data_IF_533180930381
#
_entry.id   IF_533180930381
#
_cell.length_a   1.000
_cell.length_b   1.000
_cell.length_c   1.000
_cell.angle_alpha   90.00
_cell.angle_beta   90.00
_cell.angle_gamma   90.00
#
_symmetry.space_group_name_H-M   'P 1'
#
loop_
_entity.id
_entity.type
_entity.pdbx_description
1 polymer ?
#
# COMPACT_ATOMS: atom_id res chain seq x y z
N UNK A 1 -7.48 -3.88 -31.51
CA UNK A 1 -6.08 -2.93 -31.11
C UNK A 1 -6.38 -1.80 -30.90
N UNK A 2 -6.36 -1.30 -29.76
CA UNK A 2 -6.50 0.21 -29.38
C UNK A 2 -5.37 0.42 -28.12
N UNK A 3 -4.48 1.26 -28.24
CA UNK A 3 -3.40 1.61 -28.02
C UNK A 3 -3.22 1.70 -26.26
N UNK A 4 -3.30 0.99 -25.60
CA UNK A 4 -3.08 1.29 -24.21
C UNK A 4 -1.96 2.42 -24.06
N UNK A 5 -2.09 3.45 -24.03
CA UNK A 5 -0.78 4.78 -23.77
C UNK A 5 -1.80 5.24 -22.53
N UNK A 6 -0.90 5.54 -21.67
CA UNK A 6 -1.23 6.28 -20.19
C UNK A 6 -1.60 7.46 -20.67
N UNK A 7 -2.89 7.96 -20.88
CA UNK A 7 -3.10 9.48 -21.10
C UNK A 7 -3.04 9.91 -20.22
N UNK A 8 -1.96 11.17 -19.87
CA UNK A 8 -1.93 12.26 -18.99
C UNK A 8 -3.27 13.24 -19.07
N UNK A 9 -4.24 13.57 -17.86
CA UNK A 9 -5.27 14.71 -18.74
C UNK A 9 -4.96 15.48 -17.78
N UNK A 10 -5.09 17.49 -18.22
CA UNK A 10 -4.61 18.41 -17.47
C UNK A 10 -5.97 18.45 -16.62
N UNK A 11 -7.41 18.14 -16.67
CA UNK A 11 -8.13 18.21 -16.08
C UNK A 11 -9.39 16.79 -16.32
N UNK A 12 -10.25 16.49 -14.83
CA UNK A 12 -11.04 15.31 -15.36
C UNK A 12 -12.29 15.81 -14.78
N UNK A 13 -13.81 15.91 -15.07
CA UNK A 13 -14.39 16.63 -14.84
C UNK A 13 -15.91 15.64 -15.11
N UNK A 14 -16.72 15.55 -13.79
CA UNK A 14 -17.60 15.10 -13.37
C UNK A 14 -18.76 15.73 -12.96
N UNK A 15 -19.88 15.61 -13.70
CA UNK A 15 -21.01 16.17 -13.35
C UNK A 15 -22.55 15.31 -13.21
N UNK A 16 -23.93 16.07 -13.07
CA UNK A 16 -24.98 15.02 -13.32
C UNK A 16 -25.40 15.92 -14.75
N UNK A 17 -26.41 15.07 -15.67
CA UNK A 17 -26.77 15.04 -17.36
C UNK A 17 -27.30 16.07 -17.72
N UNK A 18 -28.00 16.72 -16.30
CA UNK A 18 -28.67 17.85 -17.02
C UNK A 18 -28.10 18.72 -16.72
N UNK A 19 -26.64 19.10 -16.56
CA UNK A 19 -26.24 20.24 -16.85
C UNK A 19 -25.30 20.01 -18.30
N UNK A 20 -25.16 19.32 -18.74
CA UNK A 20 -24.40 18.84 -19.99
C UNK A 20 -24.13 19.70 -21.05
N UNK A 21 -25.09 20.98 -21.35
CA UNK A 21 -25.00 21.71 -22.16
C UNK A 21 -23.85 22.93 -21.61
N UNK A 22 -23.87 23.14 -20.26
CA UNK A 22 -23.10 24.08 -19.72
C UNK A 22 -21.20 23.24 -19.40
N UNK A 23 -21.05 22.22 -19.05
CA UNK A 23 -20.39 21.55 -19.10
C UNK A 23 -19.36 21.03 -19.94
N UNK A 24 -20.16 21.10 -21.34
CA UNK A 24 -19.32 20.48 -22.20
C UNK A 24 -19.06 21.93 -23.52
N UNK A 25 -19.81 22.83 -22.78
CA UNK A 25 -19.43 24.35 -23.69
C UNK A 25 -17.86 25.20 -22.54
N UNK A 26 -17.72 24.54 -21.21
CA UNK A 26 -16.93 24.95 -20.31
C UNK A 26 -15.60 23.89 -21.16
N UNK A 27 -15.74 22.37 -21.08
CA UNK A 27 -14.61 21.31 -21.76
C UNK A 27 -14.31 21.75 -22.79
N UNK A 28 -15.14 22.48 -23.81
CA UNK A 28 -14.41 22.66 -25.26
C UNK A 28 -13.80 24.01 -25.08
N UNK A 29 -14.16 24.78 -24.18
CA UNK A 29 -13.59 26.04 -24.06
C UNK A 29 -12.34 25.71 -23.30
N UNK A 30 -12.24 25.07 -22.66
CA UNK A 30 -10.52 24.14 -21.90
C UNK A 30 -9.99 23.44 -23.42
N UNK A 31 -10.66 23.11 -24.16
CA UNK A 31 -9.82 22.35 -25.12
C UNK A 31 -9.74 23.47 -26.02
N UNK A 32 -10.15 24.56 -26.29
CA UNK A 32 -9.43 25.96 -27.31
C UNK A 32 -8.39 26.28 -26.29
N UNK A 33 -8.04 26.26 -25.43
CA UNK A 33 -7.04 26.86 -24.43
C UNK A 33 -6.07 26.16 -24.55
N UNK A 34 -6.22 24.98 -25.10
CA UNK A 34 -5.07 24.06 -25.12
C UNK A 34 -4.92 22.60 -24.04
N UNK A 35 -6.03 22.96 -23.01
CA UNK A 35 -6.18 21.58 -22.03
C UNK A 35 -6.62 20.61 -22.86
N UNK A 36 -5.41 19.37 -22.25
CA UNK A 36 -6.10 17.91 -22.79
C UNK A 36 -7.57 17.91 -21.63
N UNK A 37 -8.54 17.29 -21.49
CA UNK A 37 -10.18 17.32 -20.36
C UNK A 37 -10.29 16.10 -20.43
N UNK A 38 -10.23 15.14 -19.54
CA UNK A 38 -10.99 13.94 -19.60
C UNK A 38 -12.38 14.36 -19.47
N UNK A 39 -13.12 13.87 -20.34
CA UNK A 39 -14.79 14.13 -20.59
C UNK A 39 -15.39 13.23 -20.99
N UNK A 40 -16.24 12.24 -20.55
CA UNK A 40 -17.19 11.23 -20.95
C UNK A 40 -18.02 11.69 -21.17
N UNK A 41 -18.32 11.63 -22.21
CA UNK A 41 -19.81 12.04 -23.21
C UNK A 41 -21.14 11.09 -23.35
N UNK A 42 -20.95 9.86 -22.90
CA UNK A 42 -22.04 8.73 -22.76
C UNK A 42 -22.90 8.81 -21.36
N UNK A 43 -22.65 9.60 -20.42
CA UNK A 43 -23.62 9.56 -20.02
C UNK A 43 -25.41 9.80 -20.08
N UNK A 44 -25.56 9.67 -21.39
CA UNK A 44 -26.86 9.43 -21.73
C UNK A 44 -28.12 7.81 -21.30
N UNK A 45 -29.42 8.53 -21.72
CA UNK A 45 -30.35 8.07 -20.72
C UNK A 45 -30.89 6.29 -21.49
N UNK A 46 -29.43 5.58 -22.03
CA UNK A 46 -29.96 4.18 -21.85
C UNK A 46 -29.07 2.88 -21.96
N UNK A 47 -29.05 3.09 -20.12
CA UNK A 47 -28.37 2.32 -19.44
C UNK A 47 -29.40 1.52 -18.25
N UNK A 48 -30.41 1.99 -18.73
CA UNK A 48 -31.24 0.97 -17.82
C UNK A 48 -31.14 -0.76 -17.53
N UNK A 49 -30.54 -1.04 -16.53
CA UNK A 49 -30.06 -2.23 -15.87
C UNK A 49 -28.48 -2.82 -16.07
N UNK A 50 -27.91 -1.89 -16.46
CA UNK A 50 -26.33 -2.16 -16.33
C UNK A 50 -25.31 -1.43 -15.53
N UNK A 51 -24.51 -1.89 -15.36
CA UNK A 51 -23.78 -1.67 -13.89
C UNK A 51 -23.18 -0.43 -14.24
N UNK A 52 -23.61 0.83 -13.17
CA UNK A 52 -22.56 2.04 -13.49
C UNK A 52 -21.48 2.29 -12.56
N UNK A 53 -20.72 1.06 -12.01
CA UNK A 53 -19.50 0.81 -12.22
C UNK A 53 -18.53 0.66 -13.31
N UNK A 54 -18.77 0.44 -14.11
CA UNK A 54 -17.78 0.61 -15.62
C UNK A 54 -17.63 2.21 -16.23
N UNK A 55 -18.51 3.10 -16.44
CA UNK A 55 -18.00 4.43 -17.37
C UNK A 55 -16.91 4.99 -16.06
N UNK A 56 -17.66 5.09 -14.46
CA UNK A 56 -16.59 5.66 -13.32
C UNK A 56 -15.27 5.22 -13.34
N UNK A 57 -14.97 4.05 -13.73
CA UNK A 57 -13.81 3.16 -13.76
C UNK A 57 -12.80 4.17 -14.62
N UNK A 58 -13.10 4.42 -15.83
CA UNK A 58 -12.26 4.94 -16.91
C UNK A 58 -12.06 6.44 -16.30
N UNK A 59 -12.82 7.23 -15.79
CA UNK A 59 -12.26 8.70 -15.31
C UNK A 59 -11.22 7.94 -13.81
N UNK A 60 -11.69 7.28 -13.24
CA UNK A 60 -10.97 7.24 -12.22
C UNK A 60 -9.54 6.30 -12.21
N UNK A 61 -9.55 5.71 -13.09
CA UNK A 61 -8.34 5.12 -13.78
C UNK A 61 -7.29 6.40 -14.82
N UNK A 62 -7.92 7.40 -14.95
CA UNK A 62 -7.75 8.29 -15.92
C UNK A 62 -6.16 9.26 -14.77
N UNK A 63 -5.35 9.46 -15.09
CA UNK A 63 -3.90 10.47 -14.35
C UNK A 63 -3.92 11.96 -14.91
N UNK A 64 -4.55 13.29 -13.92
CA UNK A 64 -5.63 14.02 -14.32
C UNK A 64 -4.72 15.47 -13.39
N UNK A 65 -3.75 16.47 -13.88
CA UNK A 65 -3.79 17.49 -12.54
C UNK A 65 -4.45 17.60 -11.65
N UNK A 66 -5.54 18.27 -11.95
CA UNK A 66 -7.30 18.27 -11.28
C UNK A 66 -8.41 17.58 -11.57
N UNK A 67 -8.92 17.08 -10.83
CA UNK A 67 -10.46 16.96 -10.91
C UNK A 67 -11.25 17.97 -10.20
N UNK A 68 -12.27 18.48 -11.61
CA UNK A 68 -13.07 19.10 -11.50
C UNK A 68 -14.85 18.36 -11.45
N UNK A 69 -15.26 18.37 -10.03
CA UNK A 69 -16.40 17.83 -9.86
C UNK A 69 -17.83 19.53 -10.27
N UNK A 70 -18.44 19.28 -11.17
CA UNK A 70 -20.02 20.43 -10.86
C UNK A 70 -20.98 19.22 -9.93
N UNK A 71 -21.01 20.09 -9.05
CA UNK A 71 -21.75 19.57 -7.77
C UNK A 71 -23.22 20.38 -7.88
N UNK A 72 -24.12 19.59 -8.74
CA UNK A 72 -25.63 20.25 -8.62
C UNK A 72 -26.54 19.17 -7.29
N UNK A 73 -27.81 19.30 -7.19
CA UNK A 73 -28.73 18.46 -6.42
C UNK A 73 -28.54 17.62 -6.61
N UNK A 74 -29.23 17.24 -7.74
CA UNK A 74 -28.84 15.90 -8.84
C UNK A 74 -27.45 14.85 -8.70
N UNK A 75 -26.47 16.03 -8.41
CA UNK A 75 -25.40 15.16 -8.66
C UNK A 75 -25.21 14.50 -7.39
N UNK A 76 -25.69 15.11 -6.07
CA UNK A 76 -25.74 14.77 -4.84
C UNK A 76 -26.70 13.44 -4.69
N UNK A 77 -28.15 13.43 -5.05
CA UNK A 77 -29.42 12.95 -5.42
C UNK A 77 -29.25 11.71 -5.49
N UNK A 78 -28.22 11.02 -6.66
CA UNK A 78 -28.43 9.60 -7.44
C UNK A 78 -28.29 8.47 -6.38
N UNK A 79 -28.78 7.25 -6.68
CA UNK A 79 -28.68 6.66 -5.75
C UNK A 79 -27.70 5.45 -5.92
N UNK A 80 -26.91 5.54 -5.03
CA UNK A 80 -25.43 4.40 -5.17
C UNK A 80 -24.36 3.81 -5.96
N UNK A 81 -23.11 3.60 -5.78
CA UNK A 81 -22.21 4.11 -4.52
C UNK A 81 -21.66 4.83 -4.41
N UNK A 82 -22.60 6.04 -4.30
CA UNK A 82 -21.96 7.66 -4.15
C UNK A 82 -22.23 7.97 -2.94
N UNK A 83 -22.76 7.50 -1.80
CA UNK A 83 -22.12 7.97 -0.14
C UNK A 83 -20.61 8.00 -0.11
N UNK A 84 -19.72 7.06 -0.53
CA UNK A 84 -18.72 6.82 -0.31
C UNK A 84 -17.85 7.81 -1.30
N UNK A 85 -18.04 7.91 -2.77
CA UNK A 85 -17.57 8.81 -3.47
C UNK A 85 -17.90 10.48 -3.46
N UNK A 86 -18.79 10.97 -3.22
CA UNK A 86 -19.16 12.07 -2.49
C UNK A 86 -18.83 12.79 -0.90
N UNK A 87 -18.50 11.67 -0.45
CA UNK A 87 -18.19 11.79 0.86
C UNK A 87 -16.55 12.14 0.83
N UNK A 88 -16.12 11.18 0.14
CA UNK A 88 -14.84 11.05 -0.50
C UNK A 88 -14.18 12.59 -0.95
N UNK A 89 -15.01 12.93 -2.30
CA UNK A 89 -14.70 14.15 -2.82
C UNK A 89 -15.00 15.37 -1.87
N UNK A 90 -15.90 15.31 -1.48
CA UNK A 90 -16.40 15.97 -0.58
C UNK A 90 -14.84 16.32 1.19
N UNK A 91 -14.68 15.29 1.29
CA UNK A 91 -13.35 15.64 2.70
C UNK A 91 -12.32 15.92 2.12
N UNK A 92 -12.29 15.54 0.85
CA UNK A 92 -10.94 15.31 -0.11
C UNK A 92 -10.80 17.46 -0.72
N UNK A 93 -11.57 17.84 -0.67
CA UNK A 93 -12.07 19.50 -0.72
C UNK A 93 -11.90 19.59 0.71
N UNK A 94 -12.15 19.43 1.49
CA UNK A 94 -12.41 19.76 2.97
C UNK A 94 -10.78 19.49 3.57
N UNK A 95 -10.43 18.99 3.01
CA UNK A 95 -8.84 18.55 3.30
C UNK A 95 -7.86 19.99 2.61
N UNK A 96 -8.31 20.30 1.90
CA UNK A 96 -7.64 21.11 1.17
C UNK A 96 -6.48 20.69 -0.05
N UNK A 97 -6.55 19.97 0.13
CA UNK A 97 -5.41 18.59 -0.88
C UNK A 97 -5.05 19.52 -2.37
N UNK A 98 -5.78 20.91 -2.57
CA UNK A 98 -5.82 21.38 -3.73
C UNK A 98 -5.69 21.04 -5.47
N UNK A 99 -6.47 19.42 -5.12
CA UNK A 99 -5.97 18.13 -6.23
C UNK A 99 -7.75 18.89 -6.63
N UNK A 100 -8.38 18.93 -5.81
CA UNK A 100 -10.27 18.61 -6.45
C UNK A 100 -10.61 20.50 -6.53
N UNK A 101 -11.11 20.81 -8.00
CA UNK A 101 -11.33 21.90 -7.89
C UNK A 101 -12.84 21.92 -7.89
N UNK A 102 -13.82 22.19 -7.14
CA UNK A 102 -15.55 22.12 -7.21
C UNK A 102 -15.95 23.37 -7.97
N UNK A 103 -16.64 22.84 -8.54
CA UNK A 103 -17.59 24.09 -9.00
C UNK A 103 -19.38 23.92 -8.39
N UNK A 104 -19.79 24.71 -7.94
CA UNK A 104 -21.20 24.61 -7.44
C UNK A 104 -22.15 25.15 -8.90
N UNK A 105 -23.46 24.04 -8.63
CA UNK A 105 -23.99 24.47 -9.88
C UNK A 105 -25.38 24.95 -8.39
N UNK A 106 -25.95 25.70 -9.73
CA UNK A 106 -26.91 26.87 -9.31
C UNK A 106 -27.66 26.69 -7.93
N UNK A 107 -28.25 25.14 -7.77
CA UNK A 107 -29.51 24.96 -7.16
C UNK A 107 -28.70 23.75 -5.99
N UNK A 108 -27.78 23.89 -5.90
CA UNK A 108 -27.47 23.24 -4.82
C UNK A 108 -27.02 23.60 -3.14
N UNK A 109 -27.92 23.55 -2.14
CA UNK A 109 -27.96 23.63 -0.75
C UNK A 109 -26.72 22.22 -0.11
N UNK A 110 -25.52 22.71 -0.78
CA UNK A 110 -24.48 21.51 -0.24
C UNK A 110 -24.61 22.11 1.66
N UNK A 111 -24.59 20.72 2.20
CA UNK A 111 -24.91 20.54 3.42
C UNK A 111 -23.59 21.33 4.09
N UNK A 112 -23.78 22.03 5.16
CA UNK A 112 -22.60 23.24 5.70
C UNK A 112 -21.60 22.53 6.10
N UNK A 113 -21.43 21.15 6.83
CA UNK A 113 -20.45 20.17 7.13
C UNK A 113 -19.74 19.94 5.89
N UNK A 114 -19.66 19.90 4.97
CA UNK A 114 -19.13 19.66 3.51
C UNK A 114 -18.70 21.28 2.97
N UNK A 115 -18.96 22.47 3.23
CA UNK A 115 -18.42 23.33 2.80
C UNK A 115 -17.47 24.37 3.86
N UNK A 116 -16.38 23.83 3.80
CA UNK A 116 -15.13 24.42 4.85
C UNK A 116 -15.21 25.74 4.74
N UNK A 117 -14.98 26.62 5.27
CA UNK A 117 -14.79 27.94 5.95
C UNK A 117 -13.46 28.61 5.04
N UNK A 118 -12.82 28.02 4.88
CA UNK A 118 -11.56 27.67 4.16
C UNK A 118 -11.28 27.43 2.81
N UNK A 119 -12.07 27.05 2.26
CA UNK A 119 -11.89 26.45 0.59
C UNK A 119 -13.08 27.09 0.18
N UNK A 120 -12.11 27.38 -1.43
CA UNK A 120 -12.74 28.46 -2.29
C UNK A 120 -13.04 27.67 -3.53
N UNK A 121 -14.53 28.02 -3.38
CA UNK A 121 -15.62 27.09 -4.39
C UNK A 121 -16.40 28.33 -5.62
N UNK A 122 -16.18 27.73 -6.78
CA UNK A 122 -16.21 28.43 -7.97
C UNK A 122 -17.84 28.40 -8.01
N UNK A 123 -18.63 29.46 -8.43
CA UNK A 123 -20.20 28.94 -8.78
C UNK A 123 -20.50 29.06 -9.94
N UNK A 124 -21.41 28.39 -10.43
CA UNK A 124 -21.93 28.36 -11.92
C UNK A 124 -22.15 29.90 -12.36
N UNK A 125 -23.52 30.08 -11.94
CA UNK A 125 -24.19 31.10 -11.99
C UNK A 125 -22.95 32.59 -12.15
N UNK A 126 -22.08 32.54 -11.30
CA UNK A 126 -20.84 33.65 -11.19
C UNK A 126 -20.00 33.81 -12.40
N UNK A 127 -20.00 32.53 -13.39
CA UNK A 127 -19.41 32.45 -14.60
C UNK A 127 -19.82 31.89 -15.74
N UNK A 128 -19.83 32.75 -17.03
CA UNK A 128 -19.73 31.72 -18.25
C UNK A 128 -19.11 30.81 -18.40
N UNK A 129 -19.34 29.51 -19.25
CA UNK A 129 -18.91 28.38 -19.60
C UNK A 129 -17.26 29.28 -20.13
N UNK A 130 -17.26 30.17 -21.06
CA UNK A 130 -15.53 30.83 -21.50
C UNK A 130 -14.73 30.75 -19.73
N UNK A 131 -15.39 31.88 -19.08
CA UNK A 131 -14.67 32.62 -17.74
C UNK A 131 -14.09 31.31 -17.20
N UNK A 132 -14.64 30.32 -16.78
CA UNK A 132 -14.65 29.33 -16.39
C UNK A 132 -13.84 28.30 -16.77
N UNK A 133 -13.80 28.61 -17.69
CA UNK A 133 -12.41 27.47 -18.56
C UNK A 133 -10.82 28.56 -18.27
N UNK A 134 -10.94 29.42 -18.22
CA UNK A 134 -10.09 30.70 -18.22
C UNK A 134 -9.52 30.37 -16.84
N UNK A 135 -10.16 30.33 -15.84
CA UNK A 135 -9.91 30.13 -14.21
C UNK A 135 -9.14 28.70 -14.57
N UNK A 136 -9.92 27.08 -14.98
CA UNK A 136 -9.34 26.37 -14.83
C UNK A 136 -8.10 26.55 -15.33
N UNK A 137 -7.35 27.12 -16.48
CA UNK A 137 -6.22 26.89 -17.37
C UNK A 137 -5.59 27.52 -16.57
N UNK A 138 -5.60 28.93 -15.62
CA UNK A 138 -5.31 29.53 -14.93
C UNK A 138 -4.12 28.84 -13.91
N UNK A 139 -5.07 28.05 -13.56
CA UNK A 139 -4.96 26.67 -12.32
C UNK A 139 -3.98 25.79 -12.75
N UNK A 140 -4.38 24.90 -13.82
CA UNK A 140 -3.63 24.45 -14.50
C UNK A 140 -1.74 24.57 -14.53
N UNK A 141 -1.96 26.32 -15.30
CA UNK A 141 -0.63 26.88 -15.64
C UNK A 141 0.13 26.70 -14.46
N UNK A 142 -0.11 27.30 -13.03
CA UNK A 142 0.32 27.59 -12.04
C UNK A 142 0.65 26.06 -11.50
N UNK A 143 0.18 24.86 -11.53
CA UNK A 143 0.36 23.62 -11.57
C UNK A 143 1.52 22.96 -11.95
N UNK A 144 1.67 23.27 -13.42
CA UNK A 144 2.89 23.12 -14.03
C UNK A 144 4.15 24.01 -13.68
N UNK A 145 3.73 25.31 -13.13
CA UNK A 145 5.06 25.96 -12.99
C UNK A 145 5.93 25.35 -11.60
N UNK A 146 5.12 24.85 -11.12
CA UNK A 146 5.39 24.25 -9.72
C UNK A 146 5.64 22.87 -9.90
N UNK A 147 5.25 22.33 -10.83
CA UNK A 147 5.91 20.95 -11.22
C UNK A 147 4.96 19.69 -10.40
N UNK A 148 3.71 20.36 -10.14
CA UNK A 148 2.61 19.04 -9.62
C UNK A 148 2.43 18.22 -10.54
N UNK A 149 2.66 17.16 -10.33
CA UNK A 149 2.53 15.51 -10.98
C UNK A 149 0.86 15.29 -10.88
N UNK A 150 0.37 14.91 -12.03
CA UNK A 150 -0.58 14.33 -12.40
C UNK A 150 -1.14 13.14 -11.81
N UNK A 151 -1.71 12.55 -10.80
CA UNK A 151 -2.37 11.86 -9.92
C UNK A 151 -3.57 10.83 -10.74
N UNK A 152 -3.91 9.72 -10.09
CA UNK A 152 -5.54 8.47 -10.31
C UNK A 152 -6.22 9.70 -9.71
N UNK A 153 -7.12 9.75 -10.43
CA UNK A 153 -8.63 10.11 -9.63
C UNK A 153 -8.81 9.58 -7.99
N UNK A 154 -8.74 7.87 -8.89
CA UNK A 154 -9.10 6.72 -7.61
C UNK A 154 -7.90 7.27 -6.35
N UNK A 155 -6.86 7.38 -6.73
CA UNK A 155 -5.72 7.22 -5.59
C UNK A 155 -6.31 8.65 -4.92
N UNK A 156 -6.96 10.13 -5.19
CA UNK A 156 -7.00 10.90 -4.52
C UNK A 156 -8.10 11.02 -3.57
N UNK A 157 -9.52 10.22 -4.85
CA UNK A 157 -10.37 9.85 -3.66
C UNK A 157 -10.52 8.78 -2.44
N UNK A 158 -9.62 7.85 -2.68
CA UNK A 158 -9.50 7.01 -1.63
C UNK A 158 -8.30 7.25 -0.60
N UNK A 159 -7.37 8.46 -0.29
CA UNK A 159 -6.88 9.38 -0.11
C UNK A 159 -7.58 9.68 1.03
N UNK A 160 -8.87 10.81 0.49
CA UNK A 160 -9.68 12.11 1.25
C UNK A 160 -10.60 11.27 1.67
N UNK A 161 -10.94 9.89 1.67
CA UNK A 161 -11.86 8.87 2.20
C UNK A 161 -11.68 8.53 3.42
N UNK A 162 -9.96 8.07 3.55
CA UNK A 162 -10.02 7.65 5.25
C UNK A 162 -10.57 6.12 5.46
N UNK A 163 -11.35 5.71 4.10
CA UNK A 163 -11.97 4.48 4.60
C UNK A 163 -11.00 3.70 4.52
N UNK A 164 -10.88 2.33 5.35
CA UNK A 164 -9.64 1.38 5.70
C UNK A 164 -10.62 0.12 4.72
N UNK A 165 -9.84 0.30 3.67
CA UNK A 165 -10.58 -0.86 2.65
C UNK A 165 -10.13 -2.05 3.47
N UNK A 166 -10.31 -3.43 3.25
CA UNK A 166 -10.76 -4.67 3.80
C UNK A 166 -8.95 -4.76 3.74
N UNK A 167 -8.18 -4.49 4.10
CA UNK A 167 -6.70 -5.13 4.32
C UNK A 167 -6.59 -6.69 3.94
N UNK A 168 -6.52 -6.95 2.58
CA UNK A 168 -6.79 -8.70 2.41
C UNK A 168 -5.31 -8.94 2.10
N UNK A 169 -4.98 -10.65 2.38
CA UNK A 169 -3.61 -10.96 2.16
C UNK A 169 -3.32 -10.34 0.48
N UNK A 170 -2.18 -9.97 -0.26
CA UNK A 170 -2.07 -10.21 -1.45
C UNK A 170 -2.72 -10.90 -2.58
N UNK A 171 -2.88 -10.89 -3.72
CA UNK A 171 -3.12 -11.95 -4.53
C UNK A 171 -2.18 -12.92 -4.88
N UNK A 172 -0.93 -12.26 -4.66
CA UNK A 172 0.33 -12.71 -5.33
C UNK A 172 1.26 -12.91 -4.27
N UNK A 173 0.68 -13.01 -2.74
CA UNK A 173 1.68 -13.48 -1.59
C UNK A 173 1.58 -14.86 -1.57
N UNK A 174 2.56 -15.34 -1.52
CA UNK A 174 3.07 -16.76 -1.78
C UNK A 174 4.35 -16.89 0.06
N UNK A 175 3.77 -18.17 0.59
CA UNK A 175 4.46 -18.34 1.76
C UNK A 175 5.97 -19.12 1.45
N UNK A 176 5.88 -19.59 0.45
CA UNK A 176 7.02 -20.48 -0.12
C UNK A 176 8.04 -19.62 -0.45
N UNK A 177 7.67 -18.60 -1.11
CA UNK A 177 8.76 -17.64 -1.37
C UNK A 177 8.63 -16.47 -0.32
N UNK A 178 8.25 -16.29 0.31
CA UNK A 178 8.60 -15.39 1.44
C UNK A 178 9.23 -16.03 2.74
N UNK A 179 9.26 -17.44 2.43
CA UNK A 179 9.76 -18.85 3.04
C UNK A 179 11.23 -18.68 2.54
N UNK A 180 11.53 -18.37 1.60
CA UNK A 180 13.09 -18.63 0.82
C UNK A 180 13.68 -16.88 1.04
N UNK A 181 12.84 -15.91 1.05
CA UNK A 181 13.39 -15.16 1.50
C UNK A 181 13.90 -14.46 2.31
N UNK A 182 13.46 -15.52 3.77
CA UNK A 182 13.62 -15.01 5.19
C UNK A 182 14.45 -16.32 5.42
N UNK A 183 14.72 -17.22 4.91
CA UNK A 183 15.68 -17.99 4.96
C UNK A 183 17.14 -17.31 3.76
N UNK A 184 17.32 -17.16 3.10
CA UNK A 184 18.22 -16.38 2.23
C UNK A 184 18.92 -14.73 2.97
N UNK A 185 17.72 -14.47 3.60
CA UNK A 185 17.94 -13.10 4.92
C UNK A 185 18.88 -13.84 5.95
N UNK A 186 18.46 -15.30 6.36
CA UNK A 186 19.37 -15.33 7.54
C UNK A 186 21.36 -15.84 7.50
N UNK A 187 20.72 -16.26 5.94
CA UNK A 187 21.63 -17.51 5.95
C UNK A 187 22.87 -15.77 5.36
N UNK A 188 22.48 -14.40 4.63
CA UNK A 188 23.39 -13.55 4.56
C UNK A 188 23.92 -12.89 6.12
N UNK A 189 22.72 -12.85 6.93
CA UNK A 189 23.18 -11.49 8.09
C UNK A 189 23.52 -12.75 9.10
N UNK A 190 24.11 -13.81 9.28
CA UNK A 190 24.77 -15.09 9.71
C UNK A 190 26.21 -15.00 9.03
N UNK A 191 26.32 -14.85 7.99
CA UNK A 191 27.63 -15.18 7.66
C UNK A 191 27.99 -13.60 7.47
N UNK A 192 27.24 -12.41 7.60
CA UNK A 192 28.01 -11.35 8.35
C UNK A 192 28.22 -10.75 9.44
N UNK A 193 27.70 -11.59 10.39
CA UNK A 193 27.58 -11.19 11.83
C UNK A 193 28.69 -12.42 12.52
N UNK A 194 29.13 -13.41 11.93
CA UNK A 194 29.95 -14.72 12.37
C UNK A 194 31.43 -14.08 12.35
N UNK A 195 32.14 -13.08 11.57
CA UNK A 195 33.28 -12.74 11.55
C UNK A 195 33.86 -11.53 13.07
N UNK A 196 32.64 -10.77 13.57
CA UNK A 196 32.24 -9.92 14.57
C UNK A 196 32.71 -10.92 16.00
N UNK A 197 32.72 -11.81 16.19
CA UNK A 197 33.10 -12.73 17.32
C UNK A 197 34.28 -13.11 17.54
N UNK A 198 34.80 -12.84 16.23
CA UNK A 198 36.33 -13.50 16.21
C UNK A 198 37.26 -12.72 17.16
N UNK A 199 37.34 -11.30 17.66
CA UNK A 199 37.86 -10.23 17.99
C UNK A 199 37.50 -10.61 20.13
N UNK A 200 36.66 -11.38 20.10
CA UNK A 200 36.25 -11.60 21.51
C UNK A 200 36.53 -13.12 21.53
N UNK A 201 37.45 -13.43 20.79
CA UNK A 201 38.01 -15.39 21.22
C UNK A 201 37.17 -16.12 20.49
N UNK A 202 36.01 -16.01 20.03
CA UNK A 202 35.19 -17.15 19.28
C UNK A 202 34.72 -17.20 17.94
N UNK A 203 35.18 -18.32 17.33
CA UNK A 203 35.22 -18.94 16.25
C UNK A 203 34.03 -19.46 16.06
N UNK A 204 33.20 -18.17 14.93
CA UNK A 204 31.61 -18.42 14.36
C UNK A 204 31.82 -19.20 13.32
N UNK A 205 31.79 -20.17 12.66
CA UNK A 205 31.28 -20.68 11.07
C UNK A 205 30.14 -21.02 11.12
N UNK A 206 29.56 -20.99 9.57
CA UNK A 206 28.11 -20.85 9.06
C UNK A 206 28.48 -21.21 7.52
N UNK A 207 28.17 -22.56 7.64
CA UNK A 207 27.31 -23.34 6.45
C UNK A 207 25.88 -23.49 5.89
N UNK A 208 25.59 -22.93 5.01
CA UNK A 208 24.65 -23.02 3.96
C UNK A 208 24.36 -23.78 2.80
N UNK A 209 23.21 -24.96 2.64
CA UNK A 209 23.14 -25.16 1.63
C UNK A 209 21.57 -24.62 1.06
N UNK A 210 21.04 -25.12 0.32
CA UNK A 210 19.58 -25.54 -0.16
C UNK A 210 18.44 -25.37 0.60
N UNK A 211 18.21 -26.15 1.59
CA UNK A 211 17.66 -26.29 2.85
C UNK A 211 18.05 -26.15 3.93
N UNK A 212 19.15 -26.05 4.70
CA UNK A 212 20.17 -26.17 5.63
C UNK A 212 20.88 -24.50 6.03
N UNK A 213 20.59 -23.91 6.83
CA UNK A 213 22.13 -23.08 7.73
C UNK A 213 21.99 -23.77 9.04
N UNK A 214 23.91 -24.33 9.11
CA UNK A 214 24.09 -24.66 10.01
C UNK A 214 25.18 -23.41 10.99
N UNK A 215 24.72 -23.39 11.90
CA UNK A 215 25.71 -22.28 13.00
C UNK A 215 26.63 -23.10 13.80
N UNK A 216 27.95 -22.54 13.52
CA UNK A 216 28.81 -23.46 15.23
C UNK A 216 29.64 -22.31 15.14
N UNK A 217 29.80 -22.69 16.86
CA UNK A 217 30.53 -21.42 17.74
C UNK A 217 31.43 -21.93 18.04
N UNK A 218 32.71 -21.60 18.41
CA UNK A 218 33.57 -22.86 18.96
C UNK A 218 34.66 -21.34 20.31
N UNK A 219 35.05 -22.18 21.05
CA UNK A 219 36.26 -21.15 22.24
C UNK A 219 37.23 -22.21 22.33
N UNK A 220 38.41 -21.77 22.42
CA UNK A 220 39.61 -22.98 22.40
C UNK A 220 39.26 -24.06 21.46
N UNK A 221 38.87 -24.69 20.32
CA UNK A 221 38.19 -25.48 19.98
C UNK A 221 37.47 -26.47 20.31
N UNK A 222 36.62 -26.11 21.51
CA UNK A 222 35.39 -26.38 21.25
C UNK A 222 34.26 -25.69 20.66
N UNK A 223 33.28 -26.45 20.74
CA UNK A 223 31.86 -25.79 20.30
C UNK A 223 31.45 -25.53 21.64
N UNK A 224 30.89 -24.06 21.51
CA UNK A 224 30.19 -24.16 22.79
C UNK A 224 28.73 -23.60 22.59
N UNK A 225 28.46 -23.18 21.60
CA UNK A 225 27.40 -22.92 20.58
C UNK A 225 27.11 -23.44 19.58
N UNK A 226 25.61 -24.21 19.02
CA UNK A 226 25.22 -24.51 17.90
C UNK A 226 23.86 -24.35 17.59
N UNK A 227 23.26 -24.02 16.30
CA UNK A 227 22.27 -23.31 15.49
C UNK A 227 22.32 -23.94 14.25
N UNK A 228 20.87 -25.06 13.87
CA UNK A 228 20.95 -25.90 12.49
C UNK A 228 19.09 -24.76 12.59
N UNK A 229 19.18 -24.04 10.94
CA UNK A 229 18.04 -23.63 10.33
C UNK A 229 17.69 -24.35 9.05
N UNK A 230 16.41 -25.53 9.55
CA UNK A 230 15.77 -26.20 8.45
C UNK A 230 15.15 -25.23 7.24
N UNK A 231 14.86 -25.31 6.06
CA UNK A 231 14.01 -24.62 5.18
C UNK A 231 12.82 -26.01 5.05
N UNK A 232 11.85 -25.95 5.68
CA UNK A 232 10.99 -27.30 5.32
C UNK A 232 11.15 -28.45 6.01
N UNK A 233 10.44 -29.29 6.68
CA UNK A 233 11.02 -30.13 7.72
C UNK A 233 9.52 -31.25 8.31
N UNK A 234 9.83 -31.51 9.49
CA UNK A 234 8.89 -32.25 10.27
C UNK A 234 7.43 -31.21 11.31
N UNK A 235 7.77 -30.18 10.63
CA UNK A 235 6.82 -29.42 11.38
C UNK A 235 6.11 -28.60 9.91
N UNK A 236 6.44 -29.22 9.08
CA UNK A 236 5.68 -28.53 7.78
C UNK A 236 6.80 -28.31 6.40
N UNK A 237 6.58 -28.52 5.15
CA UNK A 237 7.25 -27.93 4.16
C UNK A 237 7.15 -26.16 3.76
N UNK A 238 6.39 -25.55 4.82
CA UNK A 238 6.07 -24.28 4.56
C UNK A 238 6.44 -23.66 5.50
N UNK A 239 7.39 -24.00 6.69
CA UNK A 239 8.31 -23.63 7.74
C UNK A 239 9.55 -23.78 8.01
N UNK A 240 10.45 -22.85 8.63
CA UNK A 240 11.62 -22.79 9.02
C UNK A 240 11.64 -23.66 10.32
N UNK A 241 12.07 -24.78 10.53
CA UNK A 241 12.74 -25.38 11.87
C UNK A 241 13.80 -25.23 12.60
N UNK A 242 14.17 -25.07 13.62
CA UNK A 242 15.16 -24.74 14.71
C UNK A 242 15.51 -25.48 15.10
N UNK A 243 16.71 -26.11 15.35
CA UNK A 243 17.50 -27.01 16.33
C UNK A 243 18.79 -26.58 17.31
N UNK A 244 18.68 -26.53 18.38
CA UNK A 244 19.98 -26.02 19.29
C UNK A 244 20.83 -28.37 19.40
N UNK A 245 21.74 -28.24 19.00
CA UNK A 245 22.34 -29.28 19.08
C UNK A 245 23.50 -28.98 20.32
N UNK A 246 23.22 -29.49 21.31
CA UNK A 246 24.33 -30.00 22.80
C UNK A 246 25.21 -31.21 22.52
N UNK A 247 26.20 -31.14 22.25
CA UNK A 247 27.19 -32.00 21.90
C UNK A 247 26.74 -33.66 23.07
N UNK A 248 25.80 -34.25 22.38
CA UNK A 248 25.90 -35.76 22.88
C UNK A 248 25.07 -36.76 22.12
N UNK A 249 24.17 -36.14 21.28
CA UNK A 249 23.07 -37.68 20.99
C UNK A 249 22.56 -37.24 19.27
N UNK A 250 22.69 -37.94 18.35
CA UNK A 250 22.13 -37.99 17.33
C UNK A 250 20.55 -37.44 16.54
N UNK A 251 19.77 -36.98 17.77
CA UNK A 251 18.30 -36.54 17.61
C UNK A 251 18.77 -34.85 17.75
N UNK A 252 18.30 -34.45 16.63
CA UNK A 252 18.20 -33.34 16.73
C UNK A 252 16.62 -32.67 17.07
N UNK A 253 16.77 -32.09 18.13
CA UNK A 253 15.56 -31.80 18.93
C UNK A 253 14.80 -30.71 18.40
N UNK A 254 13.95 -30.58 18.32
CA UNK A 254 13.53 -29.57 17.42
C UNK A 254 13.19 -28.09 18.89
N UNK A 255 13.95 -27.11 18.84
CA UNK A 255 13.73 -26.18 19.85
C UNK A 255 12.62 -25.12 19.62
N UNK A 256 12.29 -24.67 18.33
CA UNK A 256 11.25 -24.03 17.56
C UNK A 256 10.95 -24.07 16.03
N UNK A 257 9.79 -23.47 15.24
CA UNK A 257 9.76 -23.32 14.22
C UNK A 257 8.77 -21.86 14.01
N UNK A 258 8.59 -21.75 12.72
CA UNK A 258 8.79 -20.32 12.53
C UNK A 258 7.80 -19.92 10.64
N UNK A 259 6.87 -19.65 11.07
CA UNK A 259 6.03 -20.15 9.28
C UNK A 259 5.48 -18.46 8.70
N UNK A 260 5.87 -18.58 7.66
CA UNK A 260 5.46 -16.76 6.95
C UNK A 260 3.97 -16.99 7.31
N UNK A 261 3.74 -15.60 6.84
CA UNK A 261 2.19 -15.01 7.05
C UNK A 261 1.78 -13.89 6.71
N UNK A 262 1.24 -13.12 5.82
CA UNK A 262 1.20 -11.90 5.30
C UNK A 262 0.09 -11.04 6.75
N UNK A 263 0.93 -10.25 7.34
CA UNK A 263 -0.01 -9.26 8.66
C UNK A 263 -0.47 -8.36 7.62
N UNK A 264 -2.17 -8.63 7.87
CA UNK A 264 -3.29 -7.85 7.21
C UNK A 264 -3.06 -6.45 8.31
N UNK A 265 -2.93 -5.94 8.90
CA UNK A 265 -2.86 -4.81 9.36
C UNK A 265 -1.76 -3.71 9.51
N UNK A 266 -0.62 -4.81 9.30
CA UNK A 266 0.63 -3.70 9.48
C UNK A 266 1.16 -3.87 7.46
N UNK A 267 0.27 -4.38 6.59
CA UNK A 267 0.71 -4.48 5.50
C UNK A 267 2.41 -5.04 5.10
N UNK A 268 2.64 -6.07 5.87
CA UNK A 268 3.83 -6.94 6.01
C UNK A 268 3.89 -8.08 6.03
N UNK A 269 4.93 -8.84 5.19
CA UNK A 269 5.18 -9.81 5.53
C UNK A 269 5.62 -10.18 7.25
N UNK A 270 5.45 -11.25 7.67
CA UNK A 270 6.18 -11.78 9.08
C UNK A 270 5.79 -12.96 8.98
N UNK A 271 6.65 -13.34 10.26
CA UNK A 271 6.83 -15.08 10.88
C UNK A 271 5.77 -14.94 12.29
N UNK A 272 4.99 -16.34 11.94
CA UNK A 272 4.48 -16.48 13.43
C UNK A 272 5.78 -17.84 14.14
N UNK A 273 6.26 -17.65 15.61
CA UNK A 273 7.12 -18.68 15.64
C UNK A 273 6.80 -19.27 17.20
N UNK A 274 7.06 -20.66 16.79
CA UNK A 274 6.50 -21.27 18.50
C UNK A 274 8.19 -21.39 18.65
N UNK A 275 8.23 -20.82 19.89
CA UNK A 275 9.35 -20.96 20.54
C UNK A 275 9.59 -21.95 21.75
N UNK A 276 10.23 -23.14 21.48
CA UNK A 276 10.21 -24.64 22.55
C UNK A 276 11.86 -24.55 23.16
N UNK A 277 12.25 -23.51 22.57
CA UNK A 277 13.57 -22.73 24.04
C UNK A 277 14.52 -22.50 23.37
N UNK A 278 14.44 -22.13 21.62
CA UNK A 278 15.56 -21.67 20.59
C UNK A 278 15.98 -20.21 20.89
N UNK A 279 14.82 -19.54 21.54
CA UNK A 279 15.04 -17.80 21.95
C UNK A 279 14.94 -17.51 23.68
N UNK A 280 15.16 -18.79 24.11
CA UNK A 280 15.26 -19.39 25.47
C UNK A 280 13.99 -19.12 26.61
N UNK A 281 12.97 -18.75 26.00
CA UNK A 281 11.84 -19.03 26.34
C UNK A 281 10.98 -20.59 26.10
N UNK A 282 10.17 -20.79 27.71
CA UNK A 282 9.52 -22.39 27.44
C UNK A 282 7.87 -21.90 27.39
N UNK A 283 7.20 -21.14 26.59
CA UNK A 283 6.64 -20.52 25.84
C UNK A 283 5.46 -20.95 25.20
N UNK A 284 4.58 -21.97 25.73
CA UNK A 284 3.31 -22.67 24.63
C UNK A 284 2.50 -21.27 23.48
N UNK A 285 3.30 -20.38 23.79
CA UNK A 285 1.90 -18.99 22.76
C UNK A 285 3.20 -18.86 21.74
N UNK A 286 2.46 -19.10 20.38
CA UNK A 286 3.42 -18.44 19.40
C UNK A 286 3.11 -16.94 19.13
N UNK A 287 4.43 -16.45 18.65
CA UNK A 287 4.38 -14.85 19.12
C UNK A 287 5.21 -14.75 17.54
N UNK A 288 4.46 -13.48 17.20
CA UNK A 288 5.00 -12.15 16.04
C UNK A 288 6.29 -11.81 15.95
N UNK A 289 7.09 -12.01 14.57
CA UNK A 289 8.14 -11.41 13.84
C UNK A 289 8.29 -10.85 12.86
N UNK A 290 8.46 -9.59 12.10
CA UNK A 290 9.71 -9.63 11.22
C UNK A 290 10.50 -10.18 10.70
N UNK A 291 11.13 -10.36 9.63
CA UNK A 291 12.46 -11.30 9.36
C UNK A 291 13.44 -10.97 10.08
N UNK A 292 13.43 -9.29 10.42
CA UNK A 292 15.04 -8.74 10.76
C UNK A 292 14.65 -8.81 12.74
N UNK A 293 13.25 -8.65 13.10
CA UNK A 293 13.02 -9.05 14.31
C UNK A 293 13.36 -10.44 14.89
N UNK A 294 13.21 -11.11 14.34
CA UNK A 294 13.57 -12.56 14.85
C UNK A 294 15.60 -12.65 14.47
N UNK A 295 15.86 -12.34 13.38
CA UNK A 295 17.28 -12.77 13.15
C UNK A 295 18.25 -11.80 14.79
N UNK A 296 17.60 -10.89 15.09
CA UNK A 296 17.77 -10.02 16.35
C UNK A 296 17.68 -10.53 17.69
N UNK A 297 16.54 -11.65 17.53
CA UNK A 297 16.19 -12.11 18.75
C UNK A 297 16.72 -13.48 18.69
N UNK A 298 17.25 -14.49 17.38
CA UNK A 298 18.19 -15.42 17.58
C UNK A 298 19.87 -14.98 17.87
N UNK A 299 20.62 -14.14 17.40
CA UNK A 299 21.50 -13.29 17.41
C UNK A 299 21.62 -13.31 18.66
N UNK A 300 20.89 -12.46 19.97
CA UNK A 300 20.79 -11.67 21.52
C UNK A 300 21.04 -13.16 22.00
N UNK A 301 20.16 -14.20 21.46
CA UNK A 301 20.07 -15.55 22.11
C UNK A 301 21.75 -15.88 22.21
N UNK A 302 22.27 -16.20 20.66
CA UNK A 302 23.73 -16.69 21.01
C UNK A 302 24.44 -15.42 21.88
N UNK A 303 24.45 -14.59 21.83
CA UNK A 303 25.38 -13.42 22.61
C UNK A 303 25.46 -13.95 23.85
N UNK A 304 24.20 -13.51 24.48
CA UNK A 304 23.60 -14.25 25.95
C UNK A 304 24.41 -15.49 26.48
N UNK A 305 23.97 -16.65 25.65
CA UNK A 305 24.79 -17.65 25.57
C UNK A 305 26.31 -18.06 25.95
N UNK A 306 26.72 -17.28 24.91
CA UNK A 306 28.53 -17.41 24.72
C UNK A 306 28.78 -16.33 26.34
N UNK A 307 28.26 -15.02 26.45
CA UNK A 307 28.83 -14.70 27.47
C UNK A 307 28.48 -15.40 29.19
N UNK A 308 27.88 -16.52 29.11
CA UNK A 308 27.17 -17.33 30.12
C UNK A 308 28.86 -18.42 29.90
N UNK A 309 29.78 -18.75 28.76
CA UNK A 309 30.95 -19.41 28.84
C UNK A 309 31.93 -19.34 28.90
#
# INVERSE_FOLDING_TARGET
MTSNREEIYDLAVSFAGEHREYVERTVRSCERLGLRVFYDRDMNNEWWGKSFIREQREVYSSRTRYFVPFISTEYLAKPIPMDEFSAAMMTAVKQGDGYVLPVLMDDVQVPPDLLHPHIHYLRAKDYSPELLAEQLHARVRQAENIGQQAREVGEVVQEALNLRLPKVVPGDFSKYEELQVVFDYFGSQFQTAAPLLRPRGFICTVNRTQERISIRIEKRGEIVYSLDIYKGGSMGDDKLTFGLDHHRSFATGINGWAGPYFDVEAEIPKLKMMDLSVLGSFGGSEREFTKEELFNALWERIVDRLEQR
#
